data_IF_397482105482
#
_entry.id   IF_397482105482
#
_cell.length_a   1.000
_cell.length_b   1.000
_cell.length_c   1.000
_cell.angle_alpha   90.00
_cell.angle_beta   90.00
_cell.angle_gamma   90.00
#
_symmetry.space_group_name_H-M   'P 1'
#
loop_
_entity.id
_entity.type
_entity.pdbx_description
1 polymer ?
#
# COMPACT_ATOMS: atom_id res chain seq x y z
N UNK A 1 15.29 8.49 -27.83
CA UNK A 1 14.22 8.24 -26.73
C UNK A 1 12.93 6.92 -27.25
N UNK A 2 12.75 6.88 -25.63
CA UNK A 2 11.87 5.40 -26.17
C UNK A 2 10.69 5.77 -26.38
N UNK A 3 10.36 4.93 -26.85
CA UNK A 3 8.65 5.10 -27.76
C UNK A 3 7.76 4.84 -26.66
N UNK A 4 6.58 5.13 -26.23
CA UNK A 4 5.24 5.24 -25.59
C UNK A 4 4.68 4.08 -26.47
N UNK A 5 3.86 3.29 -25.77
CA UNK A 5 2.79 2.50 -26.66
C UNK A 5 2.04 1.97 -25.56
N UNK A 6 0.58 2.11 -26.32
CA UNK A 6 -0.74 1.64 -24.83
C UNK A 6 -0.54 0.21 -24.33
N UNK A 7 -0.82 0.11 -23.46
CA UNK A 7 -1.17 -1.67 -22.81
C UNK A 7 -2.07 -2.35 -23.93
N UNK A 8 -3.09 -1.53 -24.47
CA UNK A 8 -3.85 -2.56 -24.85
C UNK A 8 -3.38 -3.12 -26.27
N UNK A 9 -2.54 -1.87 -26.81
CA UNK A 9 -1.52 -2.55 -28.58
C UNK A 9 -0.28 -2.57 -28.25
N UNK A 10 0.55 -2.93 -27.35
CA UNK A 10 1.89 -3.34 -27.44
C UNK A 10 2.16 -4.43 -27.72
N UNK A 11 1.40 -5.48 -27.38
CA UNK A 11 1.94 -6.79 -27.88
C UNK A 11 1.98 -7.28 -29.36
N UNK A 12 0.85 -6.26 -30.43
CA UNK A 12 0.92 -6.20 -31.65
C UNK A 12 1.76 -5.17 -32.17
N UNK A 13 2.21 -4.11 -31.65
CA UNK A 13 3.01 -3.08 -31.85
C UNK A 13 4.42 -3.39 -32.74
N UNK A 14 4.53 -3.24 -33.74
CA UNK A 14 5.77 -3.49 -34.55
C UNK A 14 6.57 -2.65 -33.72
N UNK A 15 8.33 -3.54 -33.99
CA UNK A 15 9.07 -2.65 -33.25
C UNK A 15 10.43 -3.02 -33.96
N UNK A 16 11.28 -2.36 -34.05
CA UNK A 16 12.83 -2.53 -34.50
C UNK A 16 13.93 -1.74 -33.17
N UNK A 17 14.60 -2.90 -33.13
CA UNK A 17 15.96 -2.64 -32.47
C UNK A 17 17.19 -1.28 -33.24
N UNK A 18 17.27 -0.83 -32.73
CA UNK A 18 18.71 -0.04 -33.56
C UNK A 18 19.83 0.07 -33.51
N UNK A 19 20.35 -1.05 -32.39
CA UNK A 19 21.67 -1.38 -31.99
C UNK A 19 21.86 -2.44 -32.73
N UNK A 20 21.17 -3.78 -32.98
CA UNK A 20 21.09 -4.85 -33.43
C UNK A 20 20.54 -5.12 -34.78
N UNK A 21 19.38 -4.19 -34.76
CA UNK A 21 18.50 -4.59 -36.10
C UNK A 21 17.55 -5.65 -36.15
N UNK A 22 17.48 -6.41 -34.87
CA UNK A 22 15.87 -7.14 -34.46
C UNK A 22 14.93 -5.95 -34.66
N UNK A 23 14.14 -7.37 -35.68
CA UNK A 23 12.49 -7.15 -35.70
C UNK A 23 11.23 -7.92 -34.95
N UNK A 24 10.71 -6.98 -34.87
CA UNK A 24 9.19 -8.35 -34.20
C UNK A 24 8.22 -7.53 -33.59
N UNK A 25 7.35 -7.60 -33.24
CA UNK A 25 6.23 -7.39 -32.43
C UNK A 25 6.46 -7.14 -30.44
N UNK A 26 5.72 -6.15 -30.25
CA UNK A 26 5.98 -6.49 -28.60
C UNK A 26 5.56 -7.47 -27.96
N UNK A 27 5.08 -7.89 -28.22
CA UNK A 27 5.16 -9.46 -27.76
C UNK A 27 5.83 -10.42 -27.65
N UNK A 28 7.43 -10.22 -29.04
CA UNK A 28 8.14 -11.04 -28.73
C UNK A 28 9.37 -10.10 -28.15
N UNK A 29 9.21 -9.57 -27.38
CA UNK A 29 10.41 -8.48 -26.70
C UNK A 29 10.89 -8.87 -25.64
N UNK A 30 11.57 -9.08 -24.13
CA UNK A 30 11.74 -8.83 -23.00
C UNK A 30 11.40 -8.06 -22.03
N UNK A 31 10.38 -8.54 -21.42
CA UNK A 31 9.48 -7.84 -20.32
C UNK A 31 9.68 -7.50 -19.31
N UNK A 32 9.90 -6.29 -18.01
CA UNK A 32 10.43 -6.36 -17.07
C UNK A 32 9.20 -4.88 -16.84
N UNK A 33 7.85 -5.58 -15.74
CA UNK A 33 7.56 -5.05 -14.93
C UNK A 33 7.81 -4.13 -13.78
N UNK A 34 8.01 -2.90 -13.62
CA UNK A 34 8.43 -1.79 -12.35
C UNK A 34 7.34 -0.93 -12.38
N UNK A 35 6.78 -1.01 -11.00
CA UNK A 35 6.38 0.14 -10.39
C UNK A 35 4.60 -0.16 -11.32
N UNK A 36 4.30 1.06 -11.82
CA UNK A 36 3.28 1.46 -12.78
C UNK A 36 3.52 1.37 -13.97
N UNK A 37 5.23 0.96 -14.90
CA UNK A 37 5.43 0.58 -16.29
C UNK A 37 5.87 -0.78 -16.28
N UNK A 38 6.23 -1.29 -17.68
CA UNK A 38 6.87 -1.72 -17.84
C UNK A 38 7.72 -1.71 -19.40
N UNK A 39 8.65 -2.05 -19.15
CA UNK A 39 9.76 -1.79 -20.49
C UNK A 39 9.95 -3.01 -21.61
N UNK A 40 10.01 -2.54 -22.47
CA UNK A 40 10.11 -3.49 -23.72
C UNK A 40 11.43 -3.86 -23.96
N UNK A 41 12.30 -4.20 -23.50
CA UNK A 41 13.51 -4.63 -24.21
C UNK A 41 13.83 -5.56 -25.26
N UNK A 42 15.13 -5.55 -26.07
CA UNK A 42 15.43 -5.75 -27.17
C UNK A 42 16.00 -7.57 -26.78
N UNK A 43 15.36 -9.04 -27.69
CA UNK A 43 15.78 -9.85 -26.91
C UNK A 43 16.93 -10.44 -27.07
N UNK A 44 18.05 -9.70 -27.97
CA UNK A 44 19.54 -10.12 -28.71
C UNK A 44 20.20 -9.17 -28.11
N UNK A 45 19.97 -7.83 -27.65
CA UNK A 45 20.67 -7.34 -26.72
C UNK A 45 20.75 -6.07 -25.50
N UNK A 46 18.93 -6.48 -24.99
CA UNK A 46 18.55 -5.89 -24.00
C UNK A 46 18.56 -4.35 -23.76
N UNK A 47 18.32 -4.19 -25.04
CA UNK A 47 18.81 -2.44 -25.37
C UNK A 47 16.77 -2.35 -24.84
N UNK A 48 16.62 -1.45 -24.03
CA UNK A 48 15.13 -0.86 -24.11
C UNK A 48 14.66 -0.13 -25.23
N UNK A 49 13.54 -0.83 -25.80
CA UNK A 49 13.14 -0.11 -27.03
C UNK A 49 11.73 0.85 -26.64
N UNK A 50 10.64 0.42 -25.80
CA UNK A 50 9.55 0.99 -25.76
C UNK A 50 9.37 1.32 -24.09
N UNK A 51 8.31 1.89 -23.43
CA UNK A 51 8.27 1.92 -22.08
C UNK A 51 6.33 1.96 -22.23
N UNK A 52 5.77 1.02 -21.66
CA UNK A 52 4.49 0.65 -21.72
C UNK A 52 4.24 0.89 -20.43
N UNK A 53 2.77 1.94 -19.88
CA UNK A 53 2.22 2.25 -18.70
C UNK A 53 1.26 1.47 -18.80
N UNK A 54 1.16 1.04 -17.23
CA UNK A 54 0.02 -0.10 -16.82
C UNK A 54 -1.49 0.82 -16.81
N UNK A 55 -2.48 -0.10 -17.51
CA UNK A 55 -3.87 0.95 -17.92
C UNK A 55 -4.11 1.64 -16.07
N UNK A 56 -5.27 2.12 -16.14
CA UNK A 56 -5.60 3.16 -14.95
C UNK A 56 -6.83 2.42 -14.98
N UNK A 57 -7.41 2.20 -13.42
CA UNK A 57 -8.73 1.70 -12.91
C UNK A 57 -9.98 2.07 -14.17
N UNK A 58 -9.98 2.93 -14.52
CA UNK A 58 -11.11 3.92 -15.79
C UNK A 58 -10.80 2.62 -16.70
N UNK A 59 -9.26 2.63 -17.22
CA UNK A 59 -9.15 2.13 -18.29
C UNK A 59 -9.45 0.36 -18.46
N UNK A 60 -9.09 -0.40 -17.42
CA UNK A 60 -9.21 -1.52 -16.72
C UNK A 60 -10.44 -1.69 -16.64
N UNK A 61 -11.35 -1.10 -16.22
CA UNK A 61 -13.37 -0.83 -16.01
C UNK A 61 -13.91 -1.03 -17.31
N UNK A 62 -13.16 -0.18 -18.31
CA UNK A 62 -14.18 -0.15 -19.40
C UNK A 62 -13.59 -1.42 -20.67
N UNK A 63 -11.90 -1.85 -20.78
CA UNK A 63 -11.03 -2.55 -21.79
C UNK A 63 -10.64 -4.44 -20.73
N UNK A 64 -10.86 -3.81 -19.64
CA UNK A 64 -10.21 -5.02 -18.94
C UNK A 64 -11.28 -6.46 -19.19
N UNK A 65 -10.60 -8.04 -18.58
CA UNK A 65 -11.42 -8.78 -18.70
C UNK A 65 -12.26 -8.94 -17.28
N UNK A 66 -13.18 -9.82 -17.13
CA UNK A 66 -13.89 -9.72 -15.91
C UNK A 66 -13.36 -9.68 -14.98
N UNK A 67 -11.92 -10.63 -14.75
CA UNK A 67 -11.72 -10.84 -13.33
C UNK A 67 -10.69 -9.28 -13.17
N UNK A 68 -10.23 -8.95 -14.68
CA UNK A 68 -9.25 -7.50 -14.22
C UNK A 68 -10.42 -6.34 -13.61
N UNK A 69 -11.35 -6.08 -14.09
CA UNK A 69 -12.40 -5.67 -14.05
C UNK A 69 -12.95 -5.73 -12.47
N UNK A 70 -13.44 -7.17 -11.37
CA UNK A 70 -13.61 -7.21 -10.53
C UNK A 70 -12.33 -6.80 -9.47
N UNK A 71 -11.26 -7.13 -9.76
CA UNK A 71 -10.00 -7.10 -9.20
C UNK A 71 -9.82 -5.24 -8.82
N UNK A 72 -9.99 -4.48 -10.31
CA UNK A 72 -10.39 -3.45 -10.32
C UNK A 72 -11.31 -2.71 -9.53
N UNK A 73 -12.57 -3.29 -9.44
CA UNK A 73 -13.68 -2.94 -8.77
C UNK A 73 -13.31 -2.98 -6.27
N UNK A 74 -12.48 -4.17 -6.25
CA UNK A 74 -12.13 -4.17 -5.30
C UNK A 74 -11.27 -3.38 -4.67
N UNK A 75 -10.02 -2.66 -5.27
CA UNK A 75 -9.53 -2.19 -5.39
C UNK A 75 -10.05 -0.85 -4.85
N UNK A 76 -10.71 -0.31 -6.05
CA UNK A 76 -11.64 1.00 -5.81
C UNK A 76 -12.48 1.07 -4.23
N UNK A 77 -12.99 0.32 -4.27
CA UNK A 77 -13.79 0.22 -2.71
C UNK A 77 -12.63 0.49 -1.54
N UNK A 78 -11.83 -0.42 -1.78
CA UNK A 78 -10.85 -1.10 -0.51
C UNK A 78 -10.06 0.87 -0.39
N UNK A 79 -10.16 1.75 -1.40
CA UNK A 79 -9.23 2.17 -1.24
C UNK A 79 -10.12 3.59 -0.64
N UNK A 80 -11.20 3.50 -1.38
CA UNK A 80 -12.69 4.59 -0.87
C UNK A 80 -13.36 4.36 0.33
N UNK A 81 -13.22 3.18 0.66
CA UNK A 81 -13.57 2.82 2.34
C UNK A 81 -12.48 3.19 3.90
N UNK A 82 -10.94 2.98 2.65
CA UNK A 82 -9.69 3.41 3.59
C UNK A 82 -9.80 4.58 3.79
N UNK A 83 -10.62 5.79 2.65
CA UNK A 83 -10.25 6.74 2.80
C UNK A 83 -10.86 7.34 4.02
N UNK A 84 -12.73 6.74 3.91
CA UNK A 84 -13.46 7.18 4.50
C UNK A 84 -13.25 7.08 6.07
N UNK A 85 -12.48 5.88 6.85
CA UNK A 85 -12.02 5.63 7.71
C UNK A 85 -11.29 5.32 8.49
N UNK A 86 -10.40 6.15 7.67
CA UNK A 86 -8.32 6.46 8.08
C UNK A 86 -9.27 7.37 9.41
N UNK A 87 -8.25 7.36 10.40
CA UNK A 87 -8.44 8.08 11.46
C UNK A 87 -7.17 9.34 11.29
N UNK A 88 -7.83 10.35 11.12
CA UNK A 88 -7.10 11.83 10.36
C UNK A 88 -6.19 12.52 11.39
N UNK A 89 -7.92 12.83 12.22
CA UNK A 89 -7.39 14.75 13.37
C UNK A 89 -7.37 13.50 14.67
N UNK A 90 -7.01 13.93 15.62
CA UNK A 90 -7.36 13.60 17.18
C UNK A 90 -8.90 13.89 17.38
N UNK A 91 -9.59 15.49 16.77
CA UNK A 91 -11.15 15.50 17.32
C UNK A 91 -11.94 14.21 16.66
N UNK A 92 -10.96 12.96 16.37
CA UNK A 92 -12.21 11.77 16.14
C UNK A 92 -12.03 10.86 16.82
N UNK A 93 -11.33 10.87 17.64
CA UNK A 93 -11.07 9.90 18.78
C UNK A 93 -11.72 10.46 20.42
N UNK A 94 -12.56 9.82 20.98
CA UNK A 94 -13.16 9.68 22.53
C UNK A 94 -12.14 9.93 23.38
N UNK A 95 -12.80 11.22 24.04
CA UNK A 95 -12.17 11.29 25.48
C UNK A 95 -11.86 10.08 26.30
N UNK A 96 -10.62 9.55 26.71
CA UNK A 96 -10.76 8.91 27.48
C UNK A 96 -10.16 9.04 29.09
N UNK A 97 -10.12 8.62 30.31
CA UNK A 97 -9.94 9.55 31.31
C UNK A 97 -8.74 8.34 31.97
N UNK A 98 -8.09 9.06 32.79
CA UNK A 98 -6.80 8.69 33.76
C UNK A 98 -5.83 9.28 33.40
N UNK A 99 -4.86 9.58 34.16
CA UNK A 99 -3.24 10.01 34.01
C UNK A 99 -2.22 9.30 33.01
N UNK A 100 -2.71 8.23 32.47
CA UNK A 100 -1.67 7.45 31.91
C UNK A 100 -2.29 6.18 30.92
N UNK A 101 -2.33 6.56 29.62
CA UNK A 101 -2.97 5.84 29.00
C UNK A 101 -1.77 4.84 27.59
N UNK A 102 -2.13 3.95 27.46
CA UNK A 102 -1.06 2.81 26.54
C UNK A 102 -2.22 1.87 25.34
N UNK A 103 -2.35 1.84 24.32
CA UNK A 103 -2.87 1.88 23.42
C UNK A 103 -2.52 0.09 23.38
N UNK A 104 -3.08 -0.67 22.64
CA UNK A 104 -2.98 -1.98 21.67
C UNK A 104 -3.29 -1.73 19.98
N UNK A 105 -2.28 -1.90 19.17
CA UNK A 105 -2.79 -1.93 17.51
C UNK A 105 -2.36 -3.60 17.36
N UNK A 106 -3.57 -3.72 16.71
CA UNK A 106 -3.92 -5.05 16.72
C UNK A 106 -4.73 -5.51 14.90
N UNK A 107 -4.66 -6.66 14.42
CA UNK A 107 -4.52 -6.88 13.39
C UNK A 107 -6.01 -8.03 14.01
N UNK A 108 -6.97 -7.64 12.46
CA UNK A 108 -8.34 -8.37 12.63
C UNK A 108 -8.86 -8.59 11.76
N UNK A 109 -9.19 -10.54 11.38
CA UNK A 109 -10.26 -10.67 9.94
C UNK A 109 -11.95 -10.47 10.63
N UNK A 110 -12.49 -9.90 9.95
CA UNK A 110 -13.74 -9.77 10.13
C UNK A 110 -14.59 -9.78 8.92
N UNK A 111 -15.44 -11.27 8.92
CA UNK A 111 -15.98 -11.80 7.72
C UNK A 111 -15.06 -11.39 6.25
N UNK A 112 -14.17 -11.65 6.00
CA UNK A 112 -13.06 -11.76 4.97
C UNK A 112 -12.31 -10.61 4.57
N UNK A 113 -12.62 -9.88 5.70
CA UNK A 113 -11.85 -8.19 5.53
C UNK A 113 -11.09 -8.20 6.98
N UNK A 114 -9.65 -7.43 6.32
CA UNK A 114 -9.13 -7.25 7.53
C UNK A 114 -8.66 -5.84 8.08
N UNK A 115 -8.73 -5.70 8.90
CA UNK A 115 -8.68 -4.29 9.99
C UNK A 115 -7.52 -4.53 10.58
N UNK A 116 -7.26 -2.76 11.02
CA UNK A 116 -5.98 -2.61 12.06
C UNK A 116 -7.34 -1.91 12.67
N UNK A 117 -7.41 -2.24 14.55
CA UNK A 117 -8.04 -1.80 15.56
C UNK A 117 -6.79 -1.44 16.62
N UNK A 118 -7.61 -0.29 17.21
CA UNK A 118 -6.86 0.44 18.09
C UNK A 118 -7.87 0.06 19.22
N UNK A 119 -6.92 -0.42 20.59
CA UNK A 119 -7.60 -0.81 21.74
C UNK A 119 -7.24 -0.16 22.82
N UNK A 120 -8.22 0.13 23.80
CA UNK A 120 -7.53 0.66 25.01
C UNK A 120 -8.61 0.10 26.07
N UNK A 121 -7.81 -0.75 27.36
CA UNK A 121 -8.09 -1.62 28.22
C UNK A 121 -9.06 -2.62 27.51
N UNK A 122 -9.19 -3.38 26.84
CA UNK A 122 -9.83 -4.35 25.74
C UNK A 122 -11.12 -3.73 24.99
N UNK A 123 -11.24 -2.19 25.30
CA UNK A 123 -12.39 -1.71 24.42
C UNK A 123 -11.48 -1.01 22.93
N UNK A 124 -12.66 -1.46 21.91
CA UNK A 124 -12.14 -0.71 20.69
C UNK A 124 -12.43 0.41 20.93
N UNK A 125 -11.32 1.67 20.39
CA UNK A 125 -11.31 3.06 20.02
C UNK A 125 -11.45 3.05 19.03
N UNK A 126 -10.66 2.92 17.91
CA UNK A 126 -10.70 3.28 16.52
C UNK A 126 -10.69 1.83 15.52
N UNK A 127 -11.18 2.06 14.37
CA UNK A 127 -10.68 0.59 13.46
C UNK A 127 -10.28 1.29 12.01
N UNK A 128 -9.83 0.70 11.34
CA UNK A 128 -9.40 0.74 9.36
C UNK A 128 -9.18 -0.33 9.02
N UNK A 129 -9.43 -0.05 7.56
CA UNK A 129 -9.00 -1.44 7.11
C UNK A 129 -7.23 -1.62 7.07
N UNK A 130 -7.09 -2.80 7.06
CA UNK A 130 -5.40 -2.94 7.00
C UNK A 130 -4.62 -2.47 5.66
N UNK A 131 -3.55 -2.12 6.05
CA UNK A 131 -2.81 -2.51 4.71
C UNK A 131 -1.38 -3.25 4.80
N UNK A 132 -1.02 -3.96 3.96
CA UNK A 132 0.10 -4.59 4.42
C UNK A 132 1.56 -3.20 4.27
N UNK A 133 2.60 -3.89 4.89
CA UNK A 133 3.37 -3.00 5.61
C UNK A 133 2.84 -1.11 5.91
N UNK A 134 2.30 -1.77 6.82
CA UNK A 134 1.38 -1.16 7.16
C UNK A 134 2.29 0.45 8.71
N UNK A 135 3.81 0.04 8.79
CA UNK A 135 4.47 0.18 9.40
C UNK A 135 4.37 2.27 9.99
N UNK A 136 4.22 2.85 8.26
CA UNK A 136 4.21 3.96 8.12
C UNK A 136 3.02 4.71 8.54
N UNK A 137 1.69 3.96 8.49
CA UNK A 137 0.59 4.07 8.84
C UNK A 137 0.40 4.16 10.59
N UNK A 138 1.14 3.23 10.96
CA UNK A 138 1.48 3.36 12.78
C UNK A 138 1.86 4.17 13.18
N UNK A 139 3.11 4.92 12.57
CA UNK A 139 3.42 5.59 13.34
C UNK A 139 2.83 7.17 13.18
N UNK A 140 2.05 7.26 12.06
CA UNK A 140 0.67 8.41 11.76
C UNK A 140 -0.24 8.28 12.71
N UNK A 141 -1.13 7.22 12.96
CA UNK A 141 -2.04 7.07 14.22
C UNK A 141 -0.90 7.18 15.61
N UNK A 142 0.46 7.21 15.83
CA UNK A 142 0.75 7.06 16.89
C UNK A 142 0.90 8.43 17.12
N UNK A 143 0.94 9.33 16.26
CA UNK A 143 1.13 11.05 16.41
C UNK A 143 -0.17 11.35 16.71
N UNK A 144 -1.28 10.87 15.92
CA UNK A 144 -2.20 11.70 16.03
C UNK A 144 -3.17 11.12 18.02
N UNK A 145 -2.72 10.14 18.37
CA UNK A 145 -3.10 9.48 19.35
C UNK A 145 -2.36 10.28 20.41
N UNK A 146 -1.36 10.94 20.35
CA UNK A 146 0.10 11.80 21.04
C UNK A 146 -0.73 12.76 21.22
N UNK A 147 -0.90 13.22 19.48
CA UNK A 147 -1.71 14.67 19.86
C UNK A 147 -2.81 15.27 20.47
N UNK A 148 -3.95 13.93 20.76
CA UNK A 148 -5.18 13.85 21.88
C UNK A 148 -4.78 14.11 22.67
N UNK A 149 -4.15 13.19 23.08
CA UNK A 149 -4.20 12.87 24.89
C UNK A 149 -2.54 13.59 25.42
N UNK A 150 -1.52 13.95 24.55
CA UNK A 150 -0.71 14.89 25.60
C UNK A 150 0.00 13.84 25.91
N UNK A 151 1.01 13.94 27.15
CA UNK A 151 1.26 13.35 27.86
C UNK A 151 0.98 12.16 28.55
N UNK A 152 -0.20 12.17 28.37
CA UNK A 152 -0.93 10.66 29.31
C UNK A 152 -0.92 9.68 28.17
N UNK A 153 -0.78 9.99 27.29
CA UNK A 153 -0.22 8.99 26.05
C UNK A 153 0.89 8.68 25.43
N UNK A 154 1.59 7.14 26.67
CA UNK A 154 2.91 6.75 26.82
C UNK A 154 3.86 6.03 25.76
N UNK A 155 2.39 5.06 25.16
CA UNK A 155 2.87 3.81 24.27
C UNK A 155 1.23 3.55 23.56
N UNK A 156 1.78 3.32 21.70
CA UNK A 156 1.44 2.44 21.28
C UNK A 156 1.66 1.10 20.53
N UNK A 157 1.35 0.10 21.43
CA UNK A 157 1.97 -1.53 21.34
C UNK A 157 1.14 -2.24 20.18
N UNK A 158 2.58 -2.28 19.11
CA UNK A 158 1.87 -3.60 18.21
C UNK A 158 1.23 -4.89 19.05
N UNK A 159 0.45 -6.13 18.88
CA UNK A 159 -0.21 -7.09 19.15
C UNK A 159 1.09 -7.93 18.55
N UNK A 160 0.88 -9.45 18.40
CA UNK A 160 1.84 -10.36 17.76
C UNK A 160 0.42 -10.40 16.28
N UNK A 161 -0.79 -10.27 16.49
CA UNK A 161 -1.59 -10.03 15.27
C UNK A 161 -1.44 -9.51 14.39
N UNK A 162 -0.17 -7.85 14.64
CA UNK A 162 -0.37 -6.57 13.44
C UNK A 162 0.92 -7.29 13.13
N UNK A 163 1.92 -7.66 14.04
CA UNK A 163 3.59 -8.00 13.42
C UNK A 163 3.77 -8.21 12.23
N UNK A 164 2.94 -8.98 11.38
CA UNK A 164 2.69 -9.34 10.06
C UNK A 164 2.59 -8.75 8.90
N UNK A 165 1.34 -7.63 9.17
CA UNK A 165 0.95 -6.45 8.56
C UNK A 165 1.77 -5.10 8.81
N UNK A 166 2.29 -5.24 9.71
CA UNK A 166 2.87 -4.07 10.07
C UNK A 166 4.65 -3.98 9.31
N UNK A 167 5.08 -5.02 9.33
CA UNK A 167 6.80 -5.36 8.93
C UNK A 167 6.41 -5.55 7.52
N UNK A 168 5.41 -6.66 7.17
CA UNK A 168 5.88 -7.39 5.79
C UNK A 168 7.40 -8.08 5.91
N UNK A 169 7.68 -7.38 4.32
CA UNK A 169 9.14 -8.15 3.87
C UNK A 169 10.10 -6.72 4.19
N UNK A 170 9.74 -5.95 4.89
CA UNK A 170 10.68 -4.30 4.86
C UNK A 170 11.43 -4.99 6.66
N UNK A 171 12.54 -5.32 6.35
CA UNK A 171 13.39 -5.96 7.62
C UNK A 171 13.27 -5.03 8.65
N UNK A 172 13.65 -3.63 8.17
CA UNK A 172 13.80 -2.43 9.46
C UNK A 172 12.74 -2.01 9.77
N UNK A 173 11.20 -2.44 9.98
CA UNK A 173 9.97 -2.01 9.93
C UNK A 173 9.77 -2.39 11.65
N UNK A 174 10.52 -3.40 12.09
CA UNK A 174 10.54 -3.25 13.83
C UNK A 174 11.37 -2.22 14.64
N UNK A 175 12.39 -2.36 14.05
CA UNK A 175 13.35 -1.10 14.04
C UNK A 175 13.27 0.44 14.55
N UNK A 176 12.17 0.90 13.27
CA UNK A 176 11.42 2.14 13.05
C UNK A 176 10.46 1.93 14.19
N UNK A 177 9.56 1.25 14.49
CA UNK A 177 8.13 0.55 15.24
C UNK A 177 9.04 1.08 17.19
N UNK A 178 10.22 0.23 17.07
CA UNK A 178 10.43 0.48 18.13
C UNK A 178 11.13 1.72 18.23
N UNK A 179 12.09 2.55 17.88
CA UNK A 179 12.16 3.62 17.76
C UNK A 179 11.39 4.59 18.08
N UNK A 180 10.46 4.39 17.31
CA UNK A 180 9.14 5.77 17.54
C UNK A 180 8.33 5.24 18.99
N UNK A 181 8.19 4.02 18.93
CA UNK A 181 7.73 4.03 20.67
C UNK A 181 8.37 4.30 21.78
N UNK A 182 9.81 4.37 21.65
CA UNK A 182 10.56 4.82 22.69
C UNK A 182 10.60 6.66 22.49
N UNK A 183 10.12 7.42 21.12
CA UNK A 183 9.95 8.46 21.73
C UNK A 183 8.47 8.62 21.88
N UNK A 184 7.57 7.97 21.77
CA UNK A 184 6.27 8.39 22.87
C UNK A 184 5.95 8.60 24.07
N UNK A 185 7.23 7.41 25.17
CA UNK A 185 7.44 7.70 26.44
C UNK A 185 8.03 8.73 26.94
N UNK A 186 8.28 9.61 26.27
CA UNK A 186 8.88 10.91 26.47
C UNK A 186 7.63 11.87 26.63
#
# INVERSE_FOLDING_TARGET
>A
MALRINFADYKSSPLSCPACGWKGEGKDTCQNAGGTVMDLECPNCFKMLAIISFPTYQETLNRGSEADRQAALREINFREKFRRMSLKNPDELPDIEGSTISFTFRSVSIKGEDYSIIEHQEQEIWREPMVWEGYGRFLEIGRILKARYGARMVDLVPDETAETFLYGDWLQASDLITAFRQQLRV
#
